data_IF_575643680939
#
_entry.id   IF_575643680939
#
_cell.length_a   1.000
_cell.length_b   1.000
_cell.length_c   1.000
_cell.angle_alpha   90.00
_cell.angle_beta   90.00
_cell.angle_gamma   90.00
#
_symmetry.space_group_name_H-M   'P 1'
#
loop_
_entity.id
_entity.type
_entity.pdbx_description
1 polymer ?
#
# COMPACT_ATOMS: atom_id res chain seq x y z
N UNK A 1 16.22 -1.64 8.79
CA UNK A 1 15.34 -0.29 8.02
C UNK A 1 13.75 -0.94 7.74
N UNK A 2 14.22 -2.14 7.72
CA UNK A 2 12.85 -3.26 7.66
C UNK A 2 11.41 -3.06 8.46
N UNK A 3 11.87 -3.46 9.47
CA UNK A 3 10.94 -3.10 10.92
C UNK A 3 10.65 -1.51 10.65
N UNK A 4 11.35 -0.31 10.68
CA UNK A 4 10.60 0.81 10.56
C UNK A 4 9.85 1.17 9.86
N UNK A 5 10.13 0.34 8.51
CA UNK A 5 8.98 -0.34 7.06
C UNK A 5 7.57 -0.50 7.68
N UNK A 6 7.77 -1.71 8.31
CA UNK A 6 6.78 -2.60 8.80
C UNK A 6 5.92 -1.95 10.10
N UNK A 7 6.69 -1.64 10.96
CA UNK A 7 5.47 -0.59 11.54
C UNK A 7 5.23 0.51 11.44
N UNK A 8 5.79 1.22 10.75
CA UNK A 8 4.91 2.25 10.18
C UNK A 8 3.83 2.11 9.51
N UNK A 9 3.91 1.40 8.44
CA UNK A 9 2.90 0.59 7.56
C UNK A 9 1.61 -0.03 8.66
N UNK A 10 1.91 -0.93 9.21
CA UNK A 10 1.22 -1.59 10.47
C UNK A 10 0.16 -0.27 11.45
N UNK A 11 1.09 0.42 11.77
CA UNK A 11 0.79 1.78 12.77
C UNK A 11 -0.80 2.90 11.94
N UNK A 12 -0.02 3.06 10.14
CA UNK A 12 -1.06 3.74 9.66
C UNK A 12 -2.42 2.82 9.31
N UNK A 13 -2.44 1.45 9.42
CA UNK A 13 -3.48 0.84 8.86
C UNK A 13 -3.34 0.57 7.67
N UNK A 14 -2.01 0.55 6.96
CA UNK A 14 -1.50 0.62 5.14
C UNK A 14 -1.86 1.43 4.19
N UNK A 15 -1.96 1.51 3.17
CA UNK A 15 -1.81 2.77 2.16
C UNK A 15 -0.74 3.48 2.69
N UNK A 16 0.19 3.14 2.71
CA UNK A 16 1.20 4.06 2.68
C UNK A 16 2.53 4.78 1.79
N UNK A 17 2.33 5.83 1.13
CA UNK A 17 2.94 6.40 0.41
C UNK A 17 4.73 5.94 0.39
N UNK A 18 5.20 6.22 -0.66
CA UNK A 18 6.27 6.21 -1.15
C UNK A 18 7.40 7.62 0.02
N UNK A 19 6.21 8.88 -0.46
CA UNK A 19 6.68 9.64 0.26
C UNK A 19 6.82 9.96 1.75
N UNK A 20 5.65 9.47 2.59
CA UNK A 20 5.07 9.01 3.89
C UNK A 20 6.69 8.42 4.37
N UNK A 21 7.44 7.38 3.84
CA UNK A 21 8.24 6.13 4.08
C UNK A 21 10.23 7.46 4.21
N UNK A 22 9.90 7.85 3.14
CA UNK A 22 10.83 9.36 3.24
C UNK A 22 10.28 10.62 4.44
N UNK A 23 9.45 10.68 4.21
CA UNK A 23 9.33 11.96 5.72
C UNK A 23 9.49 11.25 6.90
N UNK A 24 9.41 9.54 7.36
CA UNK A 24 9.13 9.16 8.93
C UNK A 24 10.39 8.37 8.95
N UNK A 25 10.98 7.73 8.10
CA UNK A 25 12.01 7.11 8.44
C UNK A 25 13.86 7.68 7.80
N UNK A 26 14.07 8.10 8.93
CA UNK A 26 15.71 8.54 8.91
C UNK A 26 16.53 7.47 7.82
N UNK A 27 16.95 8.00 6.70
CA UNK A 27 17.89 7.30 5.91
C UNK A 27 17.29 6.52 4.98
N UNK A 28 16.12 7.16 4.79
CA UNK A 28 15.18 6.17 3.69
C UNK A 28 14.85 7.29 2.18
N UNK A 29 15.46 8.40 2.46
CA UNK A 29 15.46 9.47 1.47
C UNK A 29 17.11 8.96 1.04
N UNK A 30 17.10 9.41 -0.26
CA UNK A 30 18.43 9.17 -0.79
C UNK A 30 18.12 10.19 -2.85
N UNK A 31 19.06 9.28 -3.50
CA UNK A 31 18.93 9.84 -4.77
C UNK A 31 19.06 8.65 -5.80
N UNK A 32 18.36 7.54 -5.25
CA UNK A 32 18.18 6.37 -6.52
C UNK A 32 16.36 6.34 -6.99
N UNK A 33 15.84 5.55 -7.96
CA UNK A 33 14.84 5.16 -7.88
C UNK A 33 14.79 3.72 -7.88
N UNK A 34 13.51 3.32 -7.25
CA UNK A 34 13.20 2.13 -7.49
C UNK A 34 11.88 1.81 -8.56
N UNK A 35 12.45 0.50 -9.53
CA UNK A 35 12.19 0.32 -10.75
C UNK A 35 11.64 -1.22 -10.82
N UNK A 36 10.84 -1.15 -11.44
CA UNK A 36 10.37 -2.94 -12.68
C UNK A 36 10.64 -2.73 -13.31
N UNK A 37 11.78 -3.81 -14.07
CA UNK A 37 12.10 -3.65 -15.48
C UNK A 37 12.73 -2.75 -15.91
N UNK A 38 13.46 -2.04 -15.64
CA UNK A 38 14.26 -0.36 -15.47
C UNK A 38 13.46 0.74 -16.26
N UNK A 39 11.89 0.07 -16.36
CA UNK A 39 11.34 1.17 -17.26
C UNK A 39 9.51 1.95 -17.01
N UNK A 40 9.36 1.22 -15.52
CA UNK A 40 8.22 1.31 -14.95
C UNK A 40 8.97 2.11 -13.84
N UNK A 41 8.88 3.28 -13.25
CA UNK A 41 9.85 3.90 -11.79
C UNK A 41 7.94 3.63 -10.73
N UNK A 42 8.85 2.71 -9.76
CA UNK A 42 7.98 3.39 -8.26
C UNK A 42 7.78 3.89 -7.88
N UNK A 43 8.76 4.82 -7.56
CA UNK A 43 9.44 6.03 -7.12
C UNK A 43 10.73 5.99 -6.99
N UNK A 44 10.99 7.85 -6.68
CA UNK A 44 12.42 8.47 -6.76
C UNK A 44 12.77 9.08 -5.80
N UNK A 45 14.06 9.05 -5.06
CA UNK A 45 14.42 9.61 -3.91
C UNK A 45 14.61 8.66 -2.37
N UNK A 46 14.96 7.91 -3.27
CA UNK A 46 15.33 6.32 -2.17
C UNK A 46 16.77 6.39 -1.99
N UNK A 47 17.34 6.08 -0.36
CA UNK A 47 18.63 5.37 -0.68
C UNK A 47 18.78 4.12 -0.99
N UNK A 48 19.95 3.30 -1.12
CA UNK A 48 20.56 2.35 -1.52
C UNK A 48 20.15 1.21 -0.06
N UNK A 49 19.80 1.27 1.04
CA UNK A 49 19.27 0.94 1.78
C UNK A 49 17.43 0.87 2.08
N UNK A 50 16.81 2.14 1.77
CA UNK A 50 15.62 1.99 1.21
C UNK A 50 14.98 0.96 0.63
N UNK A 51 15.44 0.86 -1.04
CA UNK A 51 15.49 0.12 -1.78
C UNK A 51 15.82 -1.54 -1.21
N UNK A 52 16.64 -1.67 -1.05
CA UNK A 52 17.29 -2.95 -0.27
C UNK A 52 16.00 -3.86 0.70
N UNK A 53 15.31 -2.60 1.56
CA UNK A 53 14.92 -3.32 2.60
C UNK A 53 13.47 -3.43 2.31
N UNK A 54 12.88 -2.54 1.27
CA UNK A 54 11.99 -2.85 0.14
C UNK A 54 11.74 -3.87 -0.34
N UNK A 55 13.15 -4.52 -1.12
CA UNK A 55 13.09 -5.72 -1.97
C UNK A 55 12.87 -7.19 -0.78
N UNK A 56 13.63 -7.27 0.47
CA UNK A 56 13.74 -7.84 1.17
C UNK A 56 12.34 -8.01 1.88
N UNK A 57 11.61 -7.31 2.35
CA UNK A 57 10.07 -7.20 2.84
C UNK A 57 9.42 -8.10 1.84
N UNK A 58 9.41 -7.41 0.34
CA UNK A 58 8.60 -8.35 -0.67
C UNK A 58 9.08 -9.68 -0.79
N UNK A 59 10.13 -9.86 -1.54
CA UNK A 59 10.18 -11.23 -1.18
C UNK A 59 10.29 -12.06 -0.39
N UNK A 60 9.92 -11.39 1.44
CA UNK A 60 9.63 -12.17 2.72
C UNK A 60 8.27 -12.58 2.61
N UNK A 61 7.56 -11.44 1.46
CA UNK A 61 6.08 -11.86 1.30
C UNK A 61 5.47 -11.01 3.06
N UNK A 62 6.66 -10.23 3.77
CA UNK A 62 6.01 -8.62 4.83
C UNK A 62 5.13 -7.74 4.07
N UNK A 63 5.15 -7.16 2.89
CA UNK A 63 4.57 -6.07 2.35
C UNK A 63 4.31 -6.73 1.12
N UNK A 64 2.93 -5.95 1.01
CA UNK A 64 2.66 -5.83 -0.45
C UNK A 64 2.18 -4.56 -1.21
N UNK A 65 2.83 -4.02 -2.48
CA UNK A 65 2.61 -3.21 -2.94
C UNK A 65 1.16 -2.87 -4.22
N UNK A 66 0.26 -2.19 -3.28
CA UNK A 66 -1.09 -1.95 -4.03
C UNK A 66 -1.14 -0.65 -5.02
N UNK A 67 -1.78 -0.95 -6.22
CA UNK A 67 -1.71 0.36 -7.14
C UNK A 67 -2.90 1.04 -6.99
N UNK A 68 -2.54 2.50 -6.50
CA UNK A 68 -3.22 3.93 -6.14
C UNK A 68 -3.79 4.68 -6.97
N UNK A 69 -3.91 5.84 -7.28
CA UNK A 69 -4.37 6.58 -7.13
C UNK A 69 -3.47 8.01 -7.49
N UNK A 70 -2.71 8.49 -8.59
CA UNK A 70 -1.66 9.79 -8.59
C UNK A 70 -2.08 10.73 -7.29
N UNK A 71 -3.68 10.85 -7.28
CA UNK A 71 -3.94 11.36 -6.26
C UNK A 71 -3.47 11.71 -4.62
N UNK A 72 -3.06 10.55 -4.42
CA UNK A 72 -2.65 9.89 -2.80
C UNK A 72 -1.48 11.08 -2.93
N UNK A 73 -0.70 10.69 -4.35
CA UNK A 73 0.79 11.64 -3.80
C UNK A 73 0.51 12.75 -4.02
N UNK A 74 -0.46 13.46 -4.84
CA UNK A 74 -1.09 15.00 -4.65
C UNK A 74 -1.01 15.34 -3.06
N UNK A 75 -2.06 14.53 -2.82
CA UNK A 75 -2.11 15.33 -1.09
C UNK A 75 -1.12 15.04 -0.27
N UNK A 76 -0.21 13.82 -0.45
CA UNK A 76 1.31 13.72 0.57
C UNK A 76 2.10 15.17 -0.10
N UNK A 77 1.67 15.58 -1.09
CA UNK A 77 2.45 16.72 -1.45
C UNK A 77 3.50 17.09 -2.59
N UNK A 78 3.49 15.51 -3.18
CA UNK A 78 4.74 15.09 -4.70
C UNK A 78 3.88 14.35 -5.23
N UNK A 79 4.61 14.63 -6.40
CA UNK A 79 4.28 13.86 -7.73
C UNK A 79 5.59 13.81 -8.73
N UNK A 80 5.57 12.27 -9.31
CA UNK A 80 6.58 12.65 -10.24
C UNK A 80 6.30 13.21 -11.69
N UNK A 81 7.08 14.07 -12.11
CA UNK A 81 7.11 14.44 -13.37
C UNK A 81 7.60 13.16 -14.87
N UNK A 82 6.69 12.02 -14.57
CA UNK A 82 6.84 10.64 -15.01
C UNK A 82 5.18 10.84 -15.79
N UNK A 83 5.11 10.34 -16.98
CA UNK A 83 3.81 9.75 -17.46
C UNK A 83 3.43 8.65 -16.37
N UNK A 84 1.80 8.80 -16.35
CA UNK A 84 1.63 7.11 -15.58
C UNK A 84 1.56 6.18 -16.25
N UNK A 85 1.92 5.20 -15.73
CA UNK A 85 1.76 3.83 -16.20
C UNK A 85 0.33 3.20 -16.11
N UNK A 86 0.07 2.50 -17.19
CA UNK A 86 -1.60 2.00 -17.15
C UNK A 86 -1.27 0.44 -16.53
N UNK A 87 -0.16 -0.15 -17.01
CA UNK A 87 0.05 -1.57 -16.38
C UNK A 87 1.40 -1.70 -15.79
N UNK A 88 1.68 -2.59 -14.54
CA UNK A 88 2.68 -2.78 -13.85
C UNK A 88 3.96 -3.40 -14.84
N UNK A 89 3.44 -4.52 -15.17
CA UNK A 89 4.67 -5.28 -16.17
C UNK A 89 4.39 -4.97 -17.64
N UNK A 90 4.56 -3.68 -18.03
CA UNK A 90 4.32 -3.11 -19.84
C UNK A 90 5.70 -2.75 -19.99
N UNK A 91 6.13 -3.54 -21.09
CA UNK A 91 7.35 -2.71 -21.56
C UNK A 91 7.22 -1.48 -22.16
N UNK A 92 7.21 -0.14 -21.58
CA UNK A 92 7.45 0.87 -22.29
C UNK A 92 9.15 1.61 -22.54
N UNK A 93 8.30 2.18 -23.67
CA UNK A 93 9.89 2.64 -24.36
C UNK A 93 10.54 3.51 -23.72
N UNK A 94 9.28 4.37 -22.74
CA UNK A 94 10.61 5.96 -21.64
C UNK A 94 10.03 5.26 -20.45
N UNK A 95 10.92 5.59 -19.12
CA UNK A 95 10.38 5.55 -17.74
C UNK A 95 8.71 6.07 -17.65
N UNK A 96 8.05 5.33 -16.40
CA UNK A 96 6.70 5.78 -16.64
C UNK A 96 6.54 5.35 -14.95
N UNK A 97 5.79 6.50 -14.46
CA UNK A 97 5.63 6.10 -12.97
C UNK A 97 4.42 5.29 -12.58
N UNK A 98 4.34 4.24 -11.87
CA UNK A 98 3.41 3.05 -11.97
C UNK A 98 2.81 3.68 -9.97
N UNK A 99 2.05 4.77 -9.89
CA UNK A 99 1.77 4.78 -8.23
C UNK A 99 1.40 3.78 -7.57
N UNK A 100 1.86 3.01 -6.53
CA UNK A 100 1.67 2.41 -5.71
C UNK A 100 2.09 2.83 -3.82
N UNK A 101 0.97 1.70 -3.14
CA UNK A 101 0.87 2.56 -1.65
C UNK A 101 1.39 0.71 -1.05
N UNK A 102 1.98 0.52 -0.01
CA UNK A 102 2.46 -0.25 0.74
C UNK A 102 1.61 -0.65 1.89
N UNK A 103 1.46 -1.66 1.84
CA UNK A 103 0.62 -2.33 2.94
C UNK A 103 0.89 -3.96 3.20
N UNK A 104 0.53 -4.09 4.65
CA UNK A 104 0.80 -5.93 4.57
C UNK A 104 -0.30 -6.42 4.18
N UNK A 105 0.34 -7.64 3.92
CA UNK A 105 -0.80 -8.94 3.01
C UNK A 105 -2.21 -9.07 3.92
N UNK A 106 -2.52 -8.80 5.71
CA UNK A 106 -3.52 -9.12 6.55
C UNK A 106 -4.08 -7.63 5.78
N UNK A 107 -3.66 -6.12 5.70
CA UNK A 107 -4.64 -5.05 5.83
C UNK A 107 -5.13 -4.79 4.08
N UNK A 108 -4.73 -5.62 3.18
CA UNK A 108 -5.37 -6.03 2.02
C UNK A 108 -5.88 -6.94 1.90
N UNK A 109 -6.00 -7.90 2.51
CA UNK A 109 -7.28 -8.91 2.57
C UNK A 109 -8.39 -7.96 3.49
N UNK A 110 -7.65 -7.35 4.65
CA UNK A 110 -9.19 -6.99 5.23
C UNK A 110 -9.73 -5.83 4.92
N UNK A 111 -9.30 -4.72 4.16
CA UNK A 111 -9.84 -4.14 2.93
C UNK A 111 -10.54 -4.40 1.30
N UNK A 112 -9.67 -6.01 0.85
CA UNK A 112 -10.77 -6.39 0.04
C UNK A 112 -11.65 -7.31 0.40
N UNK A 113 -11.99 -7.90 1.70
CA UNK A 113 -12.71 -8.46 1.92
C UNK A 113 -14.16 -7.91 2.01
N UNK A 114 -15.55 -8.55 1.39
CA UNK A 114 -16.65 -7.75 1.48
C UNK A 114 -16.81 -7.25 2.90
N UNK A 115 -17.86 -5.99 2.48
CA UNK A 115 -18.48 -5.56 4.41
C UNK A 115 -19.44 -7.01 4.78
N UNK A 116 -18.71 -7.25 5.77
CA UNK A 116 -19.69 -8.39 6.15
C UNK A 116 -21.29 -8.02 6.33
N UNK A 117 -22.22 -7.72 5.64
CA UNK A 117 -23.48 -7.95 5.93
C UNK A 117 -23.86 -8.39 7.25
N UNK A 118 -23.94 -7.66 8.29
CA UNK A 118 -24.12 -7.70 9.87
C UNK A 118 -25.77 -8.07 9.92
N UNK A 119 -25.74 -9.65 9.84
CA UNK A 119 -26.37 -10.94 10.13
C UNK A 119 -27.31 -9.86 11.90
N UNK A 120 -28.10 -9.43 11.13
CA UNK A 120 -29.42 -8.81 12.46
C UNK A 120 -29.42 -9.86 12.59
N UNK A 121 -29.66 -10.64 14.05
CA UNK A 121 -29.96 -11.48 14.61
C UNK A 121 -31.44 -11.29 14.84
N UNK A 122 -32.55 -11.44 14.07
CA UNK A 122 -33.74 -10.63 14.90
C UNK A 122 -34.03 -11.81 15.54
N UNK A 123 -33.94 -11.97 16.98
CA UNK A 123 -34.68 -12.65 18.08
C UNK A 123 -36.11 -12.56 18.29
N UNK A 124 -36.50 -13.62 17.49
CA UNK A 124 -38.53 -13.45 17.89
C UNK A 124 -38.65 -13.30 19.06
N UNK A 125 -39.41 -12.56 19.69
CA UNK A 125 -40.16 -12.77 21.44
C UNK A 125 -41.28 -14.15 20.87
N UNK A 126 -40.84 -15.01 22.35
CA UNK A 126 -41.27 -16.19 22.52
C UNK A 126 -42.70 -15.85 22.87
N UNK A 127 -43.89 -15.67 22.60
CA UNK A 127 -44.96 -15.72 22.88
C UNK A 127 -45.88 -17.11 23.16
N UNK A 128 -45.75 -17.78 24.29
CA UNK A 128 -46.34 -19.01 24.90
C UNK A 128 -47.86 -18.39 24.92
N UNK A 129 -49.22 -19.38 24.72
CA UNK A 129 -50.09 -19.10 25.16
C UNK A 129 -50.67 -19.15 26.32
N UNK A 130 -51.42 -18.50 27.09
CA UNK A 130 -51.62 -18.45 28.30
C UNK A 130 -53.23 -19.04 27.67
N UNK A 131 -53.48 -20.36 28.29
CA UNK A 131 -55.11 -21.22 28.30
C UNK A 131 -55.62 -20.50 29.82
N UNK A 132 -56.97 -20.00 28.79
CA UNK A 132 -57.95 -20.03 30.26
C UNK A 132 -59.55 -20.37 29.04
#
# INVERSE_FOLDING_TARGET
>A
MEQAILDLIKHLGGGVSFIELCQRIDGFAGDHACTLNGQVVLWQGLSDAGIAALIQLQASSQIALVACSPLVYFIDGQMLRLPIAKRRHHAYKRPHWYPVTLSTPAQVAAHTAPLRQSRRVRRAPDHAPQVI
#
